data_IF_752337620449
#
_entry.id   IF_752337620449
#
_cell.length_a   1.000
_cell.length_b   1.000
_cell.length_c   1.000
_cell.angle_alpha   90.00
_cell.angle_beta   90.00
_cell.angle_gamma   90.00
#
_symmetry.space_group_name_H-M   'P 1'
#
loop_
_entity.id
_entity.type
_entity.pdbx_description
1 polymer ?
#
# COMPACT_ATOMS: atom_id res chain seq x y z
N UNK A 1 10.59 -22.32 21.84
CA UNK A 1 9.59 -22.07 21.93
C UNK A 1 9.38 -21.30 21.11
N UNK A 2 9.44 -21.80 21.40
CA UNK A 2 9.15 -21.02 21.35
C UNK A 2 8.97 -20.60 20.16
N UNK A 3 9.15 -19.64 20.11
CA UNK A 3 8.46 -18.80 19.57
C UNK A 3 8.46 -18.34 19.38
N UNK A 4 9.15 -18.20 19.54
CA UNK A 4 8.71 -17.60 19.31
C UNK A 4 8.58 -17.32 18.19
N UNK A 5 8.61 -17.61 18.01
CA UNK A 5 8.63 -17.22 17.15
C UNK A 5 8.33 -16.07 16.53
N UNK A 6 7.94 -16.28 17.10
CA UNK A 6 6.96 -15.03 16.71
C UNK A 6 6.80 -14.22 16.11
N UNK A 7 7.32 -14.32 15.81
CA UNK A 7 6.92 -13.81 16.15
C UNK A 7 6.33 -12.90 15.49
N UNK A 8 5.91 -12.77 16.17
CA UNK A 8 5.85 -11.86 15.54
C UNK A 8 5.69 -10.93 14.18
N UNK A 9 5.63 -11.12 13.81
CA UNK A 9 6.29 -10.43 12.75
C UNK A 9 5.57 -8.80 12.17
N UNK A 10 6.32 -7.79 12.81
CA UNK A 10 5.88 -6.51 12.01
C UNK A 10 4.89 -6.22 11.31
N UNK A 11 3.79 -5.66 11.09
CA UNK A 11 3.17 -5.29 10.30
C UNK A 11 3.47 -4.06 9.49
N UNK A 12 4.02 -3.90 8.61
CA UNK A 12 4.21 -2.65 7.45
C UNK A 12 2.98 -1.58 7.41
N UNK A 13 3.42 -0.35 8.09
CA UNK A 13 2.26 0.45 7.66
C UNK A 13 2.63 1.59 7.40
N UNK A 14 1.96 1.93 6.45
CA UNK A 14 1.90 2.10 5.22
C UNK A 14 1.54 3.61 4.93
N UNK A 15 1.82 4.89 4.63
CA UNK A 15 0.95 6.47 5.25
C UNK A 15 1.01 7.06 3.50
N UNK A 16 -0.01 7.72 3.38
CA UNK A 16 0.12 8.21 2.23
C UNK A 16 0.12 9.57 1.99
N UNK A 17 0.36 10.57 1.33
CA UNK A 17 1.01 11.80 1.09
C UNK A 17 0.87 12.58 2.09
N UNK A 18 -0.33 12.71 2.77
CA UNK A 18 -1.04 13.20 3.39
C UNK A 18 -1.00 12.75 5.15
N UNK A 19 -0.29 11.58 5.27
CA UNK A 19 0.12 11.16 6.12
C UNK A 19 -1.22 10.43 6.82
N UNK A 20 -2.36 9.90 6.32
CA UNK A 20 -3.00 8.83 6.22
C UNK A 20 -3.05 7.88 6.52
N UNK A 21 -2.80 6.72 7.64
CA UNK A 21 -2.17 4.88 7.46
C UNK A 21 -3.08 4.46 6.89
N UNK A 22 -2.89 3.75 5.91
CA UNK A 22 -3.38 2.84 4.73
C UNK A 22 -3.41 1.42 5.64
N UNK A 23 -4.75 1.07 5.20
CA UNK A 23 -4.95 -0.38 5.45
C UNK A 23 -5.31 -1.39 4.54
N UNK A 24 -4.96 -2.76 4.43
CA UNK A 24 -5.49 -3.62 3.11
C UNK A 24 -7.76 -3.42 2.97
N UNK A 25 -7.71 -2.60 1.70
CA UNK A 25 -8.43 -2.87 1.46
C UNK A 25 -8.87 -1.03 0.90
N UNK A 26 -8.68 -0.76 1.43
CA UNK A 26 -8.32 0.97 1.08
C UNK A 26 -8.02 1.62 -0.31
N UNK A 27 -9.34 2.38 -0.94
CA UNK A 27 -9.01 2.68 -2.26
C UNK A 27 -8.23 4.01 -1.67
N UNK A 28 -7.39 3.97 -2.93
CA UNK A 28 -6.60 5.53 -3.13
C UNK A 28 -6.71 5.74 -4.77
N UNK A 29 -6.29 7.14 -4.57
CA UNK A 29 -5.78 7.99 -5.68
C UNK A 29 -4.42 7.23 -5.74
N UNK A 30 -3.96 6.52 -6.82
CA UNK A 30 -2.59 6.57 -6.74
C UNK A 30 -2.00 7.41 -7.84
N UNK A 31 -0.72 8.21 -7.52
CA UNK A 31 -0.22 8.76 -8.20
C UNK A 31 1.40 8.76 -9.13
N UNK A 32 1.01 7.22 -9.43
CA UNK A 32 2.42 6.81 -10.27
C UNK A 32 2.14 5.84 -11.44
N UNK A 33 2.40 5.17 -12.46
CA UNK A 33 2.51 4.73 -13.16
C UNK A 33 0.80 4.67 -13.90
N UNK A 34 0.12 5.61 -13.39
CA UNK A 34 -0.96 6.14 -14.34
C UNK A 34 -2.35 5.30 -14.22
N UNK A 35 -2.11 4.51 -12.77
CA UNK A 35 -2.94 3.58 -12.62
C UNK A 35 -4.71 4.07 -11.85
N UNK A 36 -4.45 5.17 -11.31
CA UNK A 36 -5.53 6.04 -11.09
C UNK A 36 -6.33 5.36 -9.37
N UNK A 37 -7.66 5.33 -9.44
CA UNK A 37 -7.64 4.89 -8.29
C UNK A 37 -7.82 3.20 -8.33
N UNK A 38 -7.03 2.92 -7.28
CA UNK A 38 -6.75 1.56 -7.00
C UNK A 38 -6.91 0.50 -5.54
N UNK A 39 -7.04 -0.47 -5.19
CA UNK A 39 -7.29 -0.94 -3.66
C UNK A 39 -6.05 -1.79 -3.36
N UNK A 40 -5.70 -1.44 -2.56
CA UNK A 40 -4.26 -1.67 -1.48
C UNK A 40 -4.86 -3.43 -0.96
N UNK A 41 -3.87 -4.45 -1.70
CA UNK A 41 -4.58 -5.83 -1.17
C UNK A 41 -3.58 -7.00 -0.67
N UNK A 42 -3.54 -7.40 -0.11
CA UNK A 42 -2.30 -8.69 0.13
C UNK A 42 -2.26 -9.73 -0.69
N UNK A 43 -1.24 -9.68 -0.92
CA UNK A 43 -0.69 -11.08 -1.80
C UNK A 43 0.35 -12.34 -1.19
N UNK A 44 0.47 -12.84 -1.84
CA UNK A 44 1.95 -13.75 -1.23
C UNK A 44 3.21 -13.09 -1.15
N UNK A 45 3.41 -12.06 -1.87
CA UNK A 45 4.56 -11.22 -2.23
C UNK A 45 4.29 -9.96 -0.85
N UNK A 46 3.32 -9.94 -0.61
CA UNK A 46 2.73 -8.51 0.78
C UNK A 46 2.23 -7.45 0.28
N UNK A 47 2.51 -6.63 0.52
CA UNK A 47 1.05 -5.19 -0.19
C UNK A 47 1.08 -4.76 -1.48
N UNK A 48 0.43 -4.81 -2.37
CA UNK A 48 -0.29 -4.20 -3.76
C UNK A 48 -1.11 -3.29 -3.99
N UNK A 49 -0.65 -2.25 -5.02
CA UNK A 49 -2.19 -1.57 -5.17
C UNK A 49 -2.41 -1.86 -6.61
N UNK A 50 -3.94 -2.51 -6.58
CA UNK A 50 -4.32 -3.15 -8.03
C UNK A 50 -5.33 -1.71 -8.35
N UNK A 51 -5.03 -1.11 -9.78
CA UNK A 51 -5.72 -0.83 -10.31
C UNK A 51 -7.36 -1.59 -10.56
N UNK A 52 -7.98 -0.30 -9.93
CA UNK A 52 -9.46 -0.65 -10.33
C UNK A 52 -10.13 -0.45 -11.58
N UNK A 53 -8.99 0.47 -12.68
CA UNK A 53 -9.89 0.16 -14.09
C UNK A 53 -9.08 -1.10 -14.93
N UNK A 54 -7.88 -1.64 -15.02
CA UNK A 54 -7.41 -2.86 -15.48
C UNK A 54 -6.72 -3.86 -14.61
N UNK A 55 -6.98 -3.75 -13.69
CA UNK A 55 -6.26 -4.80 -12.72
C UNK A 55 -4.87 -4.58 -12.46
N UNK A 56 -4.13 -4.00 -12.65
CA UNK A 56 -2.49 -3.75 -12.75
C UNK A 56 -2.21 -3.83 -11.57
N UNK A 57 -1.24 -4.37 -11.13
CA UNK A 57 -0.62 -4.03 -9.90
C UNK A 57 0.48 -4.28 -9.39
N UNK A 58 1.01 -2.99 -8.52
CA UNK A 58 2.52 -2.44 -8.57
C UNK A 58 2.72 -2.70 -6.95
N UNK A 59 3.80 -2.79 -6.38
CA UNK A 59 3.96 -3.41 -5.20
C UNK A 59 3.92 -1.94 -4.34
N UNK A 60 4.03 -2.18 -3.26
CA UNK A 60 3.75 -0.92 -2.26
C UNK A 60 5.43 -0.37 -2.36
N UNK A 61 5.83 -1.07 -2.31
CA UNK A 61 8.00 -0.72 -2.13
C UNK A 61 7.92 -0.10 -3.72
N UNK A 62 7.58 0.07 -4.83
CA UNK A 62 7.76 0.88 -5.92
C UNK A 62 7.04 2.05 -5.85
N UNK A 63 6.23 2.41 -4.79
CA UNK A 63 5.18 3.50 -4.50
C UNK A 63 5.77 4.55 -3.42
N UNK A 64 7.06 4.37 -3.15
CA UNK A 64 7.66 5.43 -1.97
C UNK A 64 8.27 6.25 -2.26
N UNK A 65 7.81 7.51 -2.01
CA UNK A 65 8.72 8.73 -2.30
C UNK A 65 9.60 9.16 -1.67
N UNK A 66 10.72 8.79 -2.21
CA UNK A 66 12.09 9.17 -2.10
C UNK A 66 12.13 10.55 -0.76
N UNK A 67 11.15 11.27 -0.82
CA UNK A 67 11.79 12.37 -0.33
C UNK A 67 10.89 12.73 1.15
N UNK A 68 10.00 11.99 1.21
CA UNK A 68 8.93 11.47 2.46
C UNK A 68 9.25 10.44 2.99
N UNK A 69 9.43 9.56 1.58
CA UNK A 69 9.28 7.61 2.35
C UNK A 69 7.43 7.55 2.87
N UNK A 70 6.66 8.00 2.48
CA UNK A 70 5.14 8.15 2.19
C UNK A 70 5.17 7.31 0.69
N UNK A 71 3.58 6.53 0.64
CA UNK A 71 3.23 5.98 -0.52
C UNK A 71 2.93 7.82 -1.33
N UNK A 72 3.51 7.05 -2.46
CA UNK A 72 2.67 8.23 -3.56
C UNK A 72 1.61 8.42 -3.92
N UNK A 73 0.32 8.19 -3.11
CA UNK A 73 -0.97 7.87 -3.45
C UNK A 73 -1.66 8.60 -2.25
N UNK A 74 -3.31 8.93 -2.28
CA UNK A 74 -3.83 9.64 -1.25
C UNK A 74 -5.02 9.01 -1.11
N UNK A 75 -5.56 8.78 0.45
CA UNK A 75 -6.27 7.96 0.70
C UNK A 75 -7.77 8.49 -0.48
N UNK A 76 -8.73 7.56 -0.56
CA UNK A 76 -10.12 8.45 -0.83
C UNK A 76 -10.78 8.14 0.15
N UNK A 77 -11.12 9.67 0.80
CA UNK A 77 -12.39 8.82 1.78
C UNK A 77 -13.53 9.20 1.11
N UNK A 78 -14.79 8.51 1.43
CA UNK A 78 -15.66 8.39 1.35
C UNK A 78 -16.86 9.11 2.15
#
# INVERSE_FOLDING_TARGET
>A
MFGLFKKKKKEQILLDLDGNPLQEGDIVDNLRYDMGESKLVRTDEGLEYESLADGRRVSWLRMIDAATERQKVRLKQS
#
